data_IF_042402967439
#
_entry.id   IF_042402967439
#
_cell.length_a   1.000
_cell.length_b   1.000
_cell.length_c   1.000
_cell.angle_alpha   90.00
_cell.angle_beta   90.00
_cell.angle_gamma   90.00
#
_symmetry.space_group_name_H-M   'P 1'
#
loop_
_entity.id
_entity.type
_entity.pdbx_description
1 polymer ?
#
# COMPACT_ATOMS: atom_id res chain seq x y z
N UNK A 1 -3.69 -7.00 0.74
CA UNK A 1 -4.03 -5.62 1.50
C UNK A 1 -3.28 -5.17 2.57
N UNK A 2 -2.89 -4.07 3.06
CA UNK A 2 -2.11 -3.86 3.97
C UNK A 2 -2.87 -2.80 5.16
N UNK A 3 -2.40 -2.99 5.83
CA UNK A 3 -2.21 -2.27 7.29
C UNK A 3 -1.32 -1.07 7.20
N UNK A 4 -1.35 0.39 7.23
CA UNK A 4 -0.20 0.90 7.96
C UNK A 4 0.15 0.89 9.40
N UNK A 5 1.18 1.31 9.13
CA UNK A 5 1.87 0.78 10.73
C UNK A 5 1.54 2.05 11.74
N UNK A 6 1.80 3.04 11.47
CA UNK A 6 1.24 4.54 12.39
C UNK A 6 0.63 5.42 10.89
N UNK A 7 0.25 6.77 11.75
CA UNK A 7 -0.48 7.70 11.07
C UNK A 7 0.53 7.90 9.89
N UNK A 8 1.57 8.05 9.50
CA UNK A 8 2.63 8.80 9.01
C UNK A 8 2.49 8.34 7.64
N UNK A 9 2.78 6.75 8.07
CA UNK A 9 3.14 5.85 6.81
C UNK A 9 1.63 5.62 6.26
N UNK A 10 0.55 5.59 7.19
CA UNK A 10 -1.06 5.44 6.78
C UNK A 10 -0.98 7.04 5.53
N UNK A 11 -0.72 8.28 5.80
CA UNK A 11 -0.50 9.35 4.85
C UNK A 11 0.48 8.96 3.48
N UNK A 12 1.38 8.37 3.88
CA UNK A 12 2.01 8.29 2.94
C UNK A 12 1.78 7.36 1.50
N UNK A 13 1.09 6.15 2.22
CA UNK A 13 0.12 5.13 1.53
C UNK A 13 -0.39 6.04 0.85
N UNK A 14 -1.31 6.95 1.56
CA UNK A 14 -2.22 7.71 0.65
C UNK A 14 -1.74 8.80 -0.50
N UNK A 15 -0.72 9.35 0.17
CA UNK A 15 -0.18 10.27 -1.46
C UNK A 15 0.46 9.38 -2.15
N UNK A 16 0.45 8.09 -2.02
CA UNK A 16 0.86 7.22 -3.22
C UNK A 16 0.33 6.41 -4.15
N UNK A 17 -1.00 6.46 -3.94
CA UNK A 17 -2.09 5.98 -4.34
C UNK A 17 -2.50 6.29 -5.69
N UNK A 18 -2.48 5.45 -6.41
CA UNK A 18 -2.24 5.04 -7.78
C UNK A 18 -3.16 4.14 -8.19
N UNK A 19 -3.76 3.99 -9.75
CA UNK A 19 -4.11 3.11 -10.02
C UNK A 19 -4.15 3.23 -11.94
N UNK A 20 -4.01 1.99 -12.23
CA UNK A 20 -3.63 2.34 -13.84
C UNK A 20 -4.68 2.52 -14.66
N UNK A 21 -4.38 3.07 -15.68
CA UNK A 21 -5.31 3.63 -16.89
C UNK A 21 -6.25 2.70 -17.52
N UNK A 22 -7.50 2.69 -16.92
CA UNK A 22 -8.53 2.30 -17.41
C UNK A 22 -8.82 2.39 -18.90
N UNK A 23 -9.54 2.15 -20.13
CA UNK A 23 -9.84 1.90 -21.09
C UNK A 23 -10.58 3.53 -21.47
N UNK A 24 -11.21 3.83 -20.13
CA UNK A 24 -12.66 4.76 -19.95
C UNK A 24 -11.68 6.12 -20.33
N UNK A 25 -10.42 6.33 -19.60
CA UNK A 25 -9.80 7.55 -19.77
C UNK A 25 -8.92 7.61 -21.12
N UNK A 26 -9.55 8.83 -21.72
CA UNK A 26 -8.28 8.92 -22.66
C UNK A 26 -7.20 9.47 -22.65
N UNK A 27 -6.59 7.85 -22.85
CA UNK A 27 -5.16 8.11 -23.01
C UNK A 27 -4.31 6.53 -22.45
N UNK A 28 -3.06 6.31 -22.72
CA UNK A 28 -2.44 5.45 -23.45
C UNK A 28 -3.03 4.52 -21.94
N UNK A 29 -3.71 2.75 -22.43
CA UNK A 29 -3.31 2.13 -21.52
C UNK A 29 -2.40 1.47 -20.69
N UNK A 30 -2.09 1.39 -19.34
CA UNK A 30 -2.13 0.53 -18.56
C UNK A 30 -0.71 1.61 -17.88
N UNK A 31 -0.96 2.79 -18.25
CA UNK A 31 -0.10 4.01 -17.65
C UNK A 31 -0.59 3.90 -16.21
N UNK A 32 0.76 3.92 -14.90
CA UNK A 32 0.10 4.14 -13.52
C UNK A 32 -0.49 5.91 -13.50
N UNK A 33 -1.08 6.27 -13.36
CA UNK A 33 -2.04 7.76 -12.86
C UNK A 33 -2.24 7.59 -10.78
N UNK A 34 -1.05 8.00 -10.70
CA UNK A 34 -1.10 8.80 -9.32
C UNK A 34 -2.46 9.70 -9.18
N UNK A 35 -3.34 9.38 -8.07
CA UNK A 35 -4.39 10.10 -7.83
C UNK A 35 -4.34 9.80 -5.91
N UNK A 36 -3.70 10.54 -5.77
CA UNK A 36 -3.16 10.89 -4.07
C UNK A 36 -4.74 11.20 -3.29
N UNK A 37 -4.94 9.98 -2.32
CA UNK A 37 -5.78 9.83 -1.77
C UNK A 37 -7.32 9.89 -2.36
N UNK A 38 -7.41 9.86 -3.70
CA UNK A 38 -8.19 9.84 -4.82
C UNK A 38 -8.91 11.25 -4.53
N UNK A 39 -8.36 12.00 -4.33
CA UNK A 39 -8.54 13.56 -3.96
C UNK A 39 -7.70 14.55 -5.49
N UNK A 40 -7.02 13.60 -6.66
CA UNK A 40 -6.36 14.38 -7.47
C UNK A 40 -7.96 15.80 -8.38
N UNK A 41 -9.06 14.93 -8.64
CA UNK A 41 -9.92 16.22 -9.35
C UNK A 41 -10.34 17.07 -7.97
N UNK A 42 -10.50 17.34 -7.34
CA UNK A 42 -11.19 17.59 -5.63
C UNK A 42 -10.19 18.67 -4.71
N UNK A 43 -9.01 18.27 -5.19
CA UNK A 43 -8.33 19.03 -4.06
C UNK A 43 -8.24 20.81 -4.34
N UNK A 44 -8.60 21.61 -3.74
CA UNK A 44 -8.75 23.07 -4.03
C UNK A 44 -7.24 23.59 -3.80
N UNK A 45 -6.33 23.01 -3.29
CA UNK A 45 -4.76 23.61 -3.13
C UNK A 45 -3.71 22.90 -3.47
N UNK A 46 -2.62 23.20 -2.49
CA UNK A 46 -1.12 22.42 -3.22
C UNK A 46 -1.31 20.78 -2.60
N UNK A 47 -0.85 20.11 -3.36
CA UNK A 47 -0.96 18.90 -2.50
C UNK A 47 0.04 18.94 -1.24
N UNK A 48 1.14 19.14 -1.43
CA UNK A 48 2.27 19.48 -0.54
C UNK A 48 1.66 19.49 0.83
N UNK A 49 0.65 20.72 0.69
CA UNK A 49 0.12 21.50 1.74
C UNK A 49 -0.91 20.48 2.92
N UNK A 50 -2.02 20.04 1.84
CA UNK A 50 -2.56 19.07 1.90
C UNK A 50 -1.99 17.86 2.73
N UNK A 51 -1.14 16.96 2.47
CA UNK A 51 0.03 15.88 3.18
C UNK A 51 0.09 16.69 4.41
N UNK A 52 0.60 17.89 4.59
CA UNK A 52 1.09 18.49 5.57
C UNK A 52 -0.17 18.63 6.78
N UNK A 53 -1.25 18.64 6.19
CA UNK A 53 -2.83 19.32 6.62
C UNK A 53 -2.85 17.24 7.78
N UNK A 54 -2.96 16.61 6.68
CA UNK A 54 -3.57 15.15 7.29
C UNK A 54 -2.07 14.85 8.22
N UNK A 55 -1.03 14.82 8.23
CA UNK A 55 0.17 14.42 8.79
C UNK A 55 -0.05 15.59 10.18
N UNK A 56 -0.83 16.26 9.91
CA UNK A 56 -1.05 17.83 10.98
C UNK A 56 -1.98 17.16 12.55
N UNK A 57 -2.37 15.83 11.74
CA UNK A 57 -3.58 15.08 13.23
C UNK A 57 -2.60 14.52 13.92
N UNK A 58 -1.36 13.96 13.86
CA UNK A 58 -0.69 13.16 14.27
C UNK A 58 -0.24 14.06 15.72
N UNK A 59 -0.91 14.10 16.34
CA UNK A 59 -0.57 14.94 18.32
C UNK A 59 -0.74 13.68 19.41
N UNK A 60 0.15 14.25 20.37
CA UNK A 60 -0.26 13.35 21.27
C UNK A 60 -1.42 13.45 21.90
N UNK A 61 -2.28 12.89 22.13
CA UNK A 61 -3.67 11.95 23.01
C UNK A 61 -4.61 12.03 22.29
N UNK A 62 -4.39 12.18 20.71
CA UNK A 62 -5.71 11.82 19.70
C UNK A 62 -5.07 10.48 19.39
N UNK A 63 -7.01 9.78 19.34
CA UNK A 63 -6.91 8.22 18.96
C UNK A 63 -6.89 8.42 17.43
N UNK A 64 -6.01 8.26 16.24
CA UNK A 64 -6.56 8.30 15.02
C UNK A 64 -6.64 7.30 14.60
N UNK A 65 -7.49 6.74 13.24
CA UNK A 65 -8.05 5.53 12.84
C UNK A 65 -6.90 4.75 12.37
N UNK A 66 -6.89 3.03 12.39
CA UNK A 66 -6.16 2.73 11.47
C UNK A 66 -6.24 2.94 10.18
N UNK A 67 -5.21 3.24 9.15
CA UNK A 67 -5.13 3.17 7.46
C UNK A 67 -5.15 2.14 7.36
N UNK A 68 -5.94 1.81 5.92
CA UNK A 68 -5.59 0.13 5.11
C UNK A 68 -5.83 0.62 3.76
N UNK A 69 -5.08 -0.13 3.37
CA UNK A 69 -4.82 0.16 1.70
C UNK A 69 -4.90 -1.78 1.01
N UNK A 70 -5.70 -1.36 0.23
CA UNK A 70 -6.58 -2.69 -0.39
C UNK A 70 -6.50 -2.59 -2.34
N UNK A 71 -6.33 -3.84 -2.57
CA UNK A 71 -5.96 -3.61 -4.07
C UNK A 71 -6.83 -5.53 -4.75
N UNK A 72 -7.87 -4.59 -4.70
CA UNK A 72 -8.94 -6.20 -5.17
C UNK A 72 -9.01 -6.29 -6.86
N UNK A 73 -7.82 -6.11 -7.19
CA UNK A 73 -7.63 -6.23 -8.73
C UNK A 73 -6.41 -6.88 -9.31
N UNK A 74 -5.35 -7.31 -8.11
CA UNK A 74 -4.93 -8.49 -8.43
C UNK A 74 -4.59 -9.64 -9.17
N UNK A 75 -3.61 -9.31 -9.89
CA UNK A 75 -3.97 -10.81 -10.62
C UNK A 75 -2.97 -11.52 -10.69
N UNK A 76 -3.41 -12.79 -11.49
CA UNK A 76 -2.29 -13.82 -11.14
C UNK A 76 -1.22 -13.92 -12.43
N UNK A 77 -0.18 -14.77 -12.45
CA UNK A 77 0.54 -14.57 -13.91
C UNK A 77 -0.52 -15.79 -15.19
N UNK A 78 -1.83 -15.91 -15.10
CA UNK A 78 -2.48 -16.79 -16.17
C UNK A 78 -3.47 -15.32 -16.01
N UNK A 79 -3.30 -13.77 -15.91
CA UNK A 79 -4.16 -12.57 -16.05
C UNK A 79 -5.49 -12.93 -15.49
N UNK A 80 -5.85 -13.64 -14.83
CA UNK A 80 -7.17 -13.96 -13.85
C UNK A 80 -6.65 -12.96 -12.38
N UNK A 81 -8.25 -12.81 -11.83
CA UNK A 81 -7.98 -11.75 -10.55
C UNK A 81 -7.95 -12.86 -9.48
N UNK A 82 -7.07 -12.65 -9.00
CA UNK A 82 -6.73 -13.61 -7.89
C UNK A 82 -8.18 -13.48 -6.43
N UNK A 83 -8.54 -12.23 -6.47
CA UNK A 83 -9.52 -12.29 -5.51
C UNK A 83 -10.94 -12.15 -6.09
N UNK A 84 -12.08 -12.74 -5.54
CA UNK A 84 -13.51 -12.57 -6.54
C UNK A 84 -13.56 -11.23 -6.45
N UNK A 85 -13.72 -10.59 -5.49
CA UNK A 85 -14.35 -9.49 -5.02
C UNK A 85 -15.79 -9.10 -4.97
N UNK A 86 -16.22 -7.61 -5.13
CA UNK A 86 -17.68 -7.58 -4.80
C UNK A 86 -18.09 -8.28 -3.34
N UNK A 87 -18.90 -8.73 -2.95
CA UNK A 87 -19.46 -9.18 -1.42
C UNK A 87 -18.56 -9.98 -0.84
N UNK A 88 -17.62 -10.28 -1.51
CA UNK A 88 -16.19 -11.31 -0.62
C UNK A 88 -15.50 -9.93 -0.11
N UNK A 89 -15.32 -9.09 -0.55
CA UNK A 89 -15.07 -7.95 0.02
C UNK A 89 -14.88 -7.82 1.44
N UNK A 90 -16.37 -8.26 1.65
CA UNK A 90 -16.83 -8.31 3.10
C UNK A 90 -15.51 -9.34 4.51
N UNK A 91 -14.89 -10.25 3.48
CA UNK A 91 -14.28 -10.72 4.62
C UNK A 91 -12.78 -10.50 4.88
N UNK A 92 -12.66 -9.30 3.61
CA UNK A 92 -11.60 -8.60 4.32
C UNK A 92 -11.55 -7.24 5.18
N UNK A 93 -13.07 -6.86 4.90
CA UNK A 93 -13.48 -5.85 5.88
C UNK A 93 -13.71 -7.00 7.66
N UNK A 94 -14.07 -7.93 7.52
CA UNK A 94 -14.02 -8.50 8.79
C UNK A 94 -12.71 -8.34 9.31
N UNK A 95 -11.34 -8.84 8.27
CA UNK A 95 -10.02 -8.48 9.37
C UNK A 95 -9.97 -7.38 9.74
N UNK A 96 -10.37 -6.44 8.69
CA UNK A 96 -10.03 -4.65 9.27
C UNK A 96 -10.67 -4.34 10.34
N UNK A 97 -11.66 -4.64 11.23
CA UNK A 97 -12.42 -4.70 12.01
C UNK A 97 -12.29 -5.11 12.99
N UNK A 98 -11.28 -6.60 12.81
CA UNK A 98 -11.19 -7.26 13.88
C UNK A 98 -9.41 -6.64 14.70
N UNK A 99 -8.75 -6.43 13.02
CA UNK A 99 -7.62 -5.61 13.63
C UNK A 99 -7.95 -4.31 14.92
N UNK A 100 -9.14 -3.48 14.23
CA UNK A 100 -9.15 -2.18 14.80
C UNK A 100 -10.10 -2.62 16.28
N UNK A 101 -10.73 -3.85 16.54
CA UNK A 101 -10.60 -4.48 17.80
C UNK A 101 -9.50 -4.61 18.50
N UNK A 102 -7.91 -5.20 18.39
CA UNK A 102 -7.38 -5.97 18.93
C UNK A 102 -7.43 -7.63 19.12
N UNK A 103 -8.87 -7.91 18.34
CA UNK A 103 -8.85 -9.19 17.95
C UNK A 103 -8.17 -10.51 16.86
N UNK A 104 -7.53 -9.51 16.37
CA UNK A 104 -6.67 -10.08 15.21
C UNK A 104 -5.45 -9.80 14.80
N UNK A 105 -4.25 -10.86 14.43
CA UNK A 105 -2.70 -10.29 14.26
C UNK A 105 -2.48 -10.04 12.86
N UNK A 106 -1.14 -9.56 12.50
CA UNK A 106 -1.21 -9.41 11.20
C UNK A 106 0.49 -9.74 11.30
N UNK A 107 1.37 -10.12 9.93
CA UNK A 107 2.70 -10.15 9.71
C UNK A 107 3.02 -8.94 9.39
N UNK A 108 4.15 -8.47 10.21
CA UNK A 108 4.59 -7.07 10.30
C UNK A 108 5.67 -7.40 8.44
N UNK A 109 5.88 -6.46 7.69
CA UNK A 109 6.32 -6.39 6.20
C UNK A 109 6.98 -5.35 5.81
N UNK A 110 7.59 -5.21 4.94
CA UNK A 110 8.27 -3.52 4.70
C UNK A 110 7.63 -3.09 4.76
N UNK A 111 6.26 -2.91 3.57
CA UNK A 111 5.36 -1.93 3.33
C UNK A 111 4.06 -2.07 4.47
N UNK A 112 4.21 -2.62 5.44
CA UNK A 112 2.79 -2.23 6.22
C UNK A 112 3.03 -3.59 7.26
N UNK A 113 1.62 -4.09 7.89
CA UNK A 113 1.48 -5.37 8.15
C UNK A 113 0.22 -5.77 7.34
N UNK A 114 0.66 -7.29 7.10
CA UNK A 114 -0.84 -7.66 6.54
C UNK A 114 -1.07 -8.90 7.33
N UNK A 115 -2.86 -9.53 6.70
CA UNK A 115 -2.99 -10.69 7.36
C UNK A 115 -2.15 -11.84 7.09
N UNK A 116 -2.41 -12.58 8.17
CA UNK A 116 -1.62 -14.11 8.34
C UNK A 116 -3.47 -14.98 7.56
N UNK A 117 -2.80 -15.83 6.44
CA UNK A 117 -3.59 -16.45 6.03
C UNK A 117 -4.76 -16.89 6.66
N UNK A 118 -4.77 -17.83 7.66
CA UNK A 118 -5.76 -17.92 8.94
C UNK A 118 -6.49 -17.03 8.82
N UNK A 119 -6.11 -15.82 9.24
CA UNK A 119 -6.94 -14.71 9.40
C UNK A 119 -8.26 -14.18 8.37
N UNK A 120 -7.89 -15.17 6.91
CA UNK A 120 -8.62 -14.17 6.19
C UNK A 120 -9.70 -15.93 5.75
N UNK A 121 -11.07 -15.54 6.46
CA UNK A 121 -12.27 -16.39 5.94
C UNK A 121 -12.41 -16.69 4.26
N UNK A 122 -11.87 -17.90 3.84
CA UNK A 122 -11.85 -18.40 2.59
C UNK A 122 -12.69 -19.24 2.03
N UNK A 123 -13.40 -19.85 3.13
CA UNK A 123 -14.84 -20.83 2.90
C UNK A 123 -15.01 -20.42 1.69
N UNK A 124 -15.70 -21.67 1.00
CA UNK A 124 -16.63 -21.65 -0.08
C UNK A 124 -16.20 -20.70 -0.90
N UNK A 125 -14.93 -20.20 -1.19
CA UNK A 125 -14.73 -19.28 -2.27
C UNK A 125 -13.72 -19.85 -3.98
N UNK A 126 -13.99 -21.46 -3.35
CA UNK A 126 -12.87 -22.60 -4.07
C UNK A 126 -11.66 -21.59 -4.55
N UNK A 127 -10.89 -21.18 -3.95
CA UNK A 127 -9.81 -20.30 -4.33
C UNK A 127 -8.60 -21.15 -4.21
N UNK A 128 -7.79 -21.63 -4.72
CA UNK A 128 -6.41 -22.63 -4.89
C UNK A 128 -5.69 -21.78 -3.51
N UNK A 129 -5.04 -22.49 -2.97
CA UNK A 129 -3.98 -22.04 -1.63
C UNK A 129 -3.12 -21.25 -2.74
N UNK A 130 -2.25 -21.81 -3.29
CA UNK A 130 -1.60 -20.97 -3.99
C UNK A 130 -1.82 -19.43 -4.97
N UNK A 131 -3.18 -19.19 -4.67
CA UNK A 131 -3.66 -18.21 -5.17
C UNK A 131 -3.46 -17.25 -3.72
N UNK A 132 -4.12 -18.17 -2.71
CA UNK A 132 -4.03 -17.02 -1.39
C UNK A 132 -2.75 -16.60 -1.48
N UNK A 133 -1.54 -17.21 -1.19
CA UNK A 133 -0.15 -17.27 -0.91
C UNK A 133 0.23 -16.00 -2.43
N UNK A 134 0.12 -16.26 -3.35
CA UNK A 134 0.51 -14.67 -3.92
C UNK A 134 -0.28 -13.87 -3.74
N UNK A 135 -1.49 -13.46 -3.40
CA UNK A 135 -2.32 -12.62 -2.70
C UNK A 135 -1.47 -12.39 -1.68
N UNK A 136 -1.00 -12.52 -0.87
CA UNK A 136 -0.46 -12.73 0.58
C UNK A 136 1.32 -12.52 0.41
N UNK A 137 1.59 -12.57 -0.76
CA UNK A 137 2.69 -12.36 -1.22
C UNK A 137 3.35 -10.89 -1.41
N UNK A 138 4.43 -10.25 -1.15
CA UNK A 138 5.41 -9.17 -1.83
C UNK A 138 6.22 -9.43 -2.84
N UNK A 139 5.83 -8.55 -3.51
CA UNK A 139 7.07 -8.19 -5.02
C UNK A 139 8.15 -7.35 -4.31
N UNK A 140 9.38 -7.91 -4.13
CA UNK A 140 10.27 -6.82 -3.73
C UNK A 140 10.60 -5.71 -4.18
N UNK A 141 10.96 -6.78 -5.55
CA UNK A 141 11.38 -5.50 -6.53
C UNK A 141 10.34 -4.91 -7.09
N UNK A 142 8.97 -4.83 -7.23
CA UNK A 142 7.71 -4.32 -7.17
C UNK A 142 7.73 -3.30 -6.63
N UNK A 143 7.57 -3.04 -5.31
CA UNK A 143 7.81 -2.16 -4.14
C UNK A 143 8.62 -1.05 -4.17
N UNK A 144 10.80 -1.86 -5.01
CA UNK A 144 11.28 -1.13 -5.06
C UNK A 144 11.17 0.11 -6.03
N UNK A 145 10.80 -0.40 -7.26
CA UNK A 145 10.77 0.61 -8.25
C UNK A 145 9.00 1.38 -7.79
N UNK A 146 8.40 1.11 -7.37
CA UNK A 146 6.96 1.95 -6.85
C UNK A 146 7.71 2.60 -5.86
N UNK A 147 8.19 2.24 -4.70
CA UNK A 147 9.20 3.57 -3.96
C UNK A 147 10.01 4.78 -4.56
N UNK A 148 11.30 4.07 -5.52
CA UNK A 148 11.41 4.96 -6.06
C UNK A 148 10.78 5.78 -7.26
N UNK A 149 9.91 5.38 -7.89
CA UNK A 149 8.58 6.08 -9.03
C UNK A 149 8.43 7.06 -7.23
N UNK A 150 7.98 6.68 -6.77
CA UNK A 150 7.28 7.45 -5.55
C UNK A 150 7.98 8.80 -4.95
N UNK A 151 9.45 8.54 -5.25
CA UNK A 151 10.36 9.55 -4.50
C UNK A 151 10.73 10.85 -5.54
N UNK A 152 10.80 10.41 -6.98
CA UNK A 152 10.23 11.41 -8.46
C UNK A 152 9.18 12.10 -8.15
N UNK A 153 8.04 11.92 -8.04
CA UNK A 153 6.81 12.37 -7.61
C UNK A 153 6.94 13.44 -6.62
N UNK A 154 7.38 13.08 -5.31
CA UNK A 154 7.80 13.74 -4.37
C UNK A 154 8.47 15.02 -4.68
N UNK A 155 9.39 14.71 -5.35
CA UNK A 155 10.79 15.99 -5.58
C UNK A 155 9.77 16.83 -6.74
N UNK A 156 8.68 16.45 -7.53
CA UNK A 156 8.15 17.31 -7.99
C UNK A 156 7.34 18.54 -7.20
N UNK A 157 7.11 18.24 -5.86
CA UNK A 157 6.84 19.23 -4.78
C UNK A 157 7.78 20.04 -4.30
N UNK A 158 9.32 20.04 -4.41
CA UNK A 158 10.48 21.07 -4.37
C UNK A 158 10.30 20.52 -2.82
N UNK A 159 10.58 21.67 -1.99
CA UNK A 159 10.83 21.95 -0.62
C UNK A 159 9.84 22.73 -0.03
N UNK A 160 8.25 22.52 -0.51
CA UNK A 160 7.03 22.20 0.26
C UNK A 160 6.68 20.83 0.54
N UNK A 161 7.46 19.95 -0.18
CA UNK A 161 7.07 18.48 0.49
C UNK A 161 7.69 18.37 1.89
N UNK A 162 5.78 17.79 2.33
CA UNK A 162 6.49 17.29 4.04
C UNK A 162 7.65 16.16 4.04
N UNK A 163 8.70 16.45 4.91
CA UNK A 163 10.08 15.91 5.05
C UNK A 163 9.61 14.54 5.83
N UNK A 164 8.49 14.57 6.84
CA UNK A 164 7.93 12.88 7.28
C UNK A 164 7.52 12.46 5.82
N UNK A 165 6.97 12.90 4.80
CA UNK A 165 6.58 11.47 3.75
C UNK A 165 7.87 11.30 3.32
N UNK A 166 9.31 11.58 3.01
CA UNK A 166 9.79 11.33 2.19
C UNK A 166 10.81 10.50 3.20
N UNK A 167 10.97 10.50 4.63
CA UNK A 167 11.09 9.71 5.50
C UNK A 167 10.25 8.26 5.60
N UNK A 168 8.93 8.04 5.81
CA UNK A 168 8.31 6.89 5.12
C UNK A 168 8.82 6.34 4.61
N UNK A 169 8.92 7.19 3.22
CA UNK A 169 8.89 6.31 1.70
C UNK A 169 10.51 5.52 1.73
N UNK A 170 11.90 6.11 2.38
CA UNK A 170 12.72 5.41 2.57
C UNK A 170 12.70 4.78 3.20
N UNK A 171 12.39 4.88 4.70
CA UNK A 171 12.02 3.65 5.39
C UNK A 171 11.54 2.58 4.87
N UNK A 172 10.63 2.45 4.16
CA UNK A 172 10.00 1.11 3.17
C UNK A 172 10.75 0.86 2.24
N UNK A 173 11.79 1.50 1.44
CA UNK A 173 12.98 1.58 0.40
C UNK A 173 14.08 0.48 1.08
N UNK A 174 14.43 0.88 2.09
CA UNK A 174 15.39 0.00 2.92
C UNK A 174 14.99 -0.57 3.89
N UNK A 175 13.78 -1.01 4.07
CA UNK A 175 13.49 -2.42 5.13
C UNK A 175 13.27 -3.42 3.42
N UNK A 176 12.68 -3.02 2.68
CA UNK A 176 12.69 -3.96 1.54
C UNK A 176 14.26 -4.54 0.81
N UNK A 177 14.88 -3.35 1.02
CA UNK A 177 16.41 -4.04 0.56
C UNK A 177 17.67 -4.58 1.48
N UNK A 178 17.10 -4.26 2.83
CA UNK A 178 17.33 -5.12 3.81
C UNK A 178 16.35 -6.49 3.85
N UNK A 179 15.60 -6.96 3.24
CA UNK A 179 14.82 -8.18 3.31
C UNK A 179 15.12 -8.94 1.87
N UNK A 180 16.47 -8.14 1.09
CA UNK A 180 16.92 -9.23 -0.14
C UNK A 180 17.62 -10.51 0.38
N UNK A 181 17.47 -12.04 0.18
CA UNK A 181 18.54 -13.15 0.79
C UNK A 181 19.45 -12.85 -0.08
N UNK A 182 20.54 -12.64 0.71
CA UNK A 182 21.91 -12.65 -0.12
C UNK A 182 22.19 -11.53 -1.31
N UNK A 183 22.59 -10.53 -1.83
CA UNK A 183 23.46 -9.48 -2.14
C UNK A 183 24.76 -9.48 -1.51
N UNK A 184 25.12 -10.40 0.05
CA UNK A 184 25.83 -10.11 0.66
C UNK A 184 27.32 -10.99 0.45
N UNK A 185 26.95 -12.03 -0.72
CA UNK A 185 27.95 -13.24 -0.99
C UNK A 185 28.30 -13.35 -2.23
N UNK A 186 28.05 -11.82 -3.09
CA UNK A 186 28.97 -11.83 -4.20
C UNK A 186 30.02 -10.61 -4.12
N UNK A 187 30.24 -10.22 -3.09
CA UNK A 187 31.38 -9.43 -3.45
C UNK A 187 32.42 -10.04 -2.12
N UNK A 188 32.72 -11.30 -2.34
CA UNK A 188 33.79 -11.66 -0.94
C UNK A 188 34.11 -12.79 -2.06
N UNK A 189 34.58 -13.03 -3.71
CA UNK A 189 35.50 -14.02 -4.36
C UNK A 189 36.39 -13.27 -5.23
#
# INVERSE_FOLDING_TARGET
>A
MIEARDWAHGVMLGAAMGSETTAAASGAVGVLRRDPMAMKPFCGYNFADYFAHWLSFDRPGLQLPKIFHVNWFRKGNDGKFLWPGFGDNLRVLAWMLARCAGAADAVATPIGHLPRAHDLDVAALNLPAASLDALLSIDHAGWQREMQALGDYFAEFGARLPTRLERERRRVLDALEAHEPSRRAARGA
#
